data_IF_157819504318
#
_entry.id   IF_157819504318
#
_cell.length_a   1.000
_cell.length_b   1.000
_cell.length_c   1.000
_cell.angle_alpha   90.00
_cell.angle_beta   90.00
_cell.angle_gamma   90.00
#
_symmetry.space_group_name_H-M   'P 1'
#
loop_
_entity.id
_entity.type
_entity.pdbx_description
1 polymer ?
#
# COMPACT_ATOMS: atom_id res chain seq x y z
N UNK A 1 0.45 4.85 -2.00
CA UNK A 1 -0.09 4.40 -1.09
C UNK A 1 0.18 5.12 0.13
N UNK A 2 -0.58 5.91 0.53
CA UNK A 2 -0.89 6.71 1.32
C UNK A 2 -1.29 6.15 2.61
N UNK A 3 -0.10 6.24 3.85
CA UNK A 3 0.08 5.73 4.74
C UNK A 3 -1.15 5.50 5.95
N UNK A 4 -2.79 6.23 5.92
CA UNK A 4 -3.35 6.14 6.55
C UNK A 4 -4.56 5.71 6.24
N UNK A 5 -4.96 4.90 4.82
CA UNK A 5 -5.16 4.14 4.81
C UNK A 5 -5.67 2.47 4.89
N UNK A 6 -3.92 2.53 5.42
CA UNK A 6 -3.72 1.36 5.85
C UNK A 6 -4.11 1.07 7.55
N UNK A 7 -4.27 2.22 8.16
CA UNK A 7 -4.47 2.06 9.63
C UNK A 7 -6.00 1.85 9.88
N UNK A 8 -6.83 2.50 8.95
CA UNK A 8 -8.52 1.91 9.31
C UNK A 8 -8.69 0.44 8.43
N UNK A 9 -7.71 -0.30 7.68
CA UNK A 9 -8.09 -1.65 7.33
C UNK A 9 -7.86 -2.28 8.23
N UNK A 10 -8.90 -3.53 8.48
CA UNK A 10 -8.86 -4.49 9.27
C UNK A 10 -7.53 -5.60 9.58
N UNK A 11 -7.83 -6.04 8.51
CA UNK A 11 -6.34 -7.05 8.11
C UNK A 11 -4.70 -6.29 8.06
N UNK A 12 -4.50 -5.10 8.47
CA UNK A 12 -3.43 -4.06 8.42
C UNK A 12 -3.24 -4.01 9.76
N UNK A 13 -2.19 -4.50 10.63
CA UNK A 13 -1.48 -4.36 11.65
C UNK A 13 -0.13 -3.41 11.80
N UNK A 14 0.14 -2.84 10.70
CA UNK A 14 1.35 -1.44 10.87
C UNK A 14 1.53 -1.41 9.49
N UNK A 15 1.98 0.07 9.21
CA UNK A 15 2.82 0.83 8.32
C UNK A 15 4.05 0.76 8.36
N UNK A 16 4.73 -0.20 7.32
CA UNK A 16 5.70 -0.09 7.33
C UNK A 16 6.56 0.73 6.05
N UNK A 17 7.55 2.12 6.76
CA UNK A 17 8.28 3.01 5.89
C UNK A 17 9.42 2.49 5.22
N UNK A 18 10.12 3.25 4.56
CA UNK A 18 11.26 2.91 3.95
C UNK A 18 12.05 4.69 3.61
N UNK A 19 12.01 5.17 4.80
CA UNK A 19 12.73 6.35 4.52
C UNK A 19 14.11 6.37 4.18
N UNK A 20 15.22 6.90 3.49
CA UNK A 20 16.30 6.82 3.10
C UNK A 20 17.22 8.03 3.93
N UNK A 21 16.22 9.24 4.36
CA UNK A 21 16.81 10.02 5.01
C UNK A 21 16.25 10.72 6.55
N UNK A 22 16.58 10.97 7.47
CA UNK A 22 15.67 11.54 8.81
C UNK A 22 15.16 12.36 8.12
N UNK A 23 15.09 12.94 7.61
CA UNK A 23 13.97 14.62 7.53
C UNK A 23 12.69 13.69 7.04
N UNK A 24 12.65 12.43 5.93
CA UNK A 24 12.09 11.69 5.46
C UNK A 24 11.13 10.87 6.44
N UNK A 25 12.05 10.59 7.50
CA UNK A 25 10.90 9.86 8.90
C UNK A 25 10.52 11.07 9.52
N UNK A 26 10.92 12.04 10.18
CA UNK A 26 10.50 13.00 10.52
C UNK A 26 9.27 13.27 10.34
N UNK A 27 9.13 13.57 8.80
CA UNK A 27 7.71 14.05 8.41
C UNK A 27 7.05 13.77 8.27
N UNK A 28 6.92 11.96 8.36
CA UNK A 28 6.10 10.74 8.30
C UNK A 28 5.59 10.51 10.00
N UNK A 29 6.27 11.12 10.83
CA UNK A 29 5.95 10.78 12.46
C UNK A 29 4.56 11.32 12.13
N UNK A 30 4.16 12.57 11.98
CA UNK A 30 3.04 13.24 12.13
C UNK A 30 1.97 12.71 11.79
N UNK A 31 1.77 12.09 10.72
CA UNK A 31 0.71 10.73 10.05
C UNK A 31 -0.07 9.87 11.06
N UNK A 32 0.18 9.94 12.46
CA UNK A 32 -0.59 9.17 13.13
C UNK A 32 -1.80 9.76 14.35
N UNK A 33 -1.37 11.18 14.03
CA UNK A 33 -2.79 12.22 14.38
C UNK A 33 -3.75 12.18 13.45
N UNK A 34 -3.73 11.87 12.12
CA UNK A 34 -3.93 12.72 10.65
C UNK A 34 -5.20 11.73 10.86
N UNK A 35 -6.73 12.43 11.26
CA UNK A 35 -7.73 11.25 10.36
C UNK A 35 -8.73 11.72 9.26
N UNK A 36 -8.54 10.73 8.51
CA UNK A 36 -9.53 11.16 7.59
C UNK A 36 -10.40 10.48 7.61
N UNK A 37 -12.04 11.08 7.13
CA UNK A 37 -13.16 10.53 7.06
C UNK A 37 -13.54 9.67 5.85
N UNK A 38 -14.74 9.06 6.12
CA UNK A 38 -14.77 8.09 4.91
C UNK A 38 -15.39 8.73 3.55
N UNK A 39 -16.01 9.98 3.64
CA UNK A 39 -16.09 10.50 2.37
C UNK A 39 -14.70 10.84 1.71
N UNK A 40 -13.70 11.66 2.01
CA UNK A 40 -12.22 11.65 1.47
C UNK A 40 -11.51 10.29 1.40
N UNK A 41 -11.96 9.11 2.23
CA UNK A 41 -11.04 7.79 1.62
C UNK A 41 -12.14 7.25 0.49
N UNK A 42 -13.41 7.27 0.52
CA UNK A 42 -14.17 7.40 -0.72
C UNK A 42 -13.95 7.74 -2.18
N UNK A 43 -13.50 9.25 -2.04
CA UNK A 43 -12.90 9.88 -3.06
C UNK A 43 -11.08 9.62 -3.54
N UNK A 44 -10.50 8.73 -2.51
CA UNK A 44 -9.23 7.96 -2.94
C UNK A 44 -9.39 7.40 -3.63
N UNK A 45 -10.41 6.03 -3.74
CA UNK A 45 -10.40 5.12 -4.34
C UNK A 45 -10.84 5.46 -5.47
N UNK A 46 -11.86 6.31 -5.69
CA UNK A 46 -12.23 7.09 -7.15
C UNK A 46 -10.97 7.34 -7.75
N UNK A 47 -9.48 8.06 -7.65
CA UNK A 47 -8.61 8.15 -7.88
C UNK A 47 -7.93 6.95 -8.36
N UNK A 48 -7.76 6.01 -7.47
CA UNK A 48 -6.77 4.87 -7.86
C UNK A 48 -8.13 4.04 -7.42
N UNK A 49 -8.22 2.95 -7.57
CA UNK A 49 -9.31 1.91 -7.84
C UNK A 49 -8.41 1.20 -7.03
N UNK A 50 -9.35 0.36 -5.90
CA UNK A 50 -8.28 -0.84 -5.23
C UNK A 50 -8.12 -1.79 -5.78
N UNK A 51 -6.33 -2.24 -5.32
CA UNK A 51 -5.55 -3.32 -5.87
C UNK A 51 -5.20 -2.87 -7.30
N UNK A 52 -5.17 -1.53 -8.13
CA UNK A 52 -4.51 -0.87 -8.62
C UNK A 52 -2.98 -0.87 -8.79
N UNK A 53 -2.16 -1.46 -9.71
CA UNK A 53 -0.84 -1.39 -9.53
C UNK A 53 -0.34 -0.18 -10.45
N UNK A 54 -0.07 0.79 -9.70
CA UNK A 54 0.12 2.13 -10.81
C UNK A 54 1.63 1.06 -11.44
N UNK A 55 2.38 0.81 -10.73
CA UNK A 55 4.25 0.82 -11.72
C UNK A 55 4.21 -1.04 -11.61
N UNK A 56 4.71 -0.95 -12.88
CA UNK A 56 4.82 -2.64 -13.12
C UNK A 56 5.71 -2.96 -12.41
N UNK A 57 6.97 -2.34 -12.11
CA UNK A 57 7.87 -2.82 -12.03
C UNK A 57 7.74 -3.17 -10.30
N UNK A 58 6.36 -2.72 -9.48
CA UNK A 58 6.13 -3.42 -8.24
C UNK A 58 5.45 -4.48 -8.00
N UNK A 59 4.73 -4.84 -9.53
CA UNK A 59 4.06 -6.24 -9.35
C UNK A 59 5.15 -7.60 -8.32
N UNK A 60 6.08 -7.35 -8.16
CA UNK A 60 7.12 -8.18 -7.36
C UNK A 60 7.52 -9.73 -8.34
N UNK A 61 7.97 -10.85 -7.64
CA UNK A 61 9.03 -11.59 -8.55
C UNK A 61 7.52 -12.20 -8.83
N UNK A 62 7.91 -12.74 -10.06
CA UNK A 62 6.75 -13.87 -10.55
C UNK A 62 7.33 -14.83 -10.59
N UNK A 63 7.29 -15.94 -9.85
CA UNK A 63 7.93 -16.87 -9.84
C UNK A 63 7.10 -17.93 -11.26
N UNK A 64 8.62 -18.43 -12.09
CA UNK A 64 7.99 -19.31 -13.03
C UNK A 64 7.07 -20.55 -12.85
N UNK A 65 7.32 -21.42 -11.53
CA UNK A 65 7.19 -22.65 -11.39
C UNK A 65 5.29 -22.48 -11.02
N UNK A 66 4.90 -20.90 -10.70
CA UNK A 66 3.43 -21.33 -10.27
C UNK A 66 2.57 -20.38 -11.71
N UNK A 67 3.71 -21.13 -12.74
CA UNK A 67 2.90 -20.81 -14.37
C UNK A 67 2.06 -22.08 -14.16
N UNK A 68 0.53 -21.93 -14.84
CA UNK A 68 -0.38 -22.78 -15.38
C UNK A 68 0.32 -24.19 -16.09
N UNK A 69 1.45 -23.95 -17.01
CA UNK A 69 1.80 -25.06 -17.54
C UNK A 69 2.92 -25.41 -16.55
N UNK A 70 3.57 -25.22 -15.40
CA UNK A 70 4.68 -25.61 -14.70
C UNK A 70 3.95 -26.19 -13.46
N UNK A 71 2.90 -26.34 -13.41
CA UNK A 71 2.47 -26.82 -11.65
C UNK A 71 2.32 -28.63 -12.02
N UNK A 72 3.12 -29.21 -11.25
CA UNK A 72 2.36 -30.50 -11.15
C UNK A 72 0.81 -30.59 -10.36
N UNK A 73 -0.03 -31.58 -11.02
CA UNK A 73 -1.23 -32.07 -10.45
C UNK A 73 -0.53 -33.00 -9.27
#
# INVERSE_FOLDING_TARGET
>A
MQMRTLARHPAVTAAIIGPRTLEQLESQLGAIDVVLDDALLDRIDEIVAPGTNLNPDDAGFTNPALTAAARRR
#
